data_IF_700680970451
#
_entry.id   IF_700680970451
#
_cell.length_a   1.000
_cell.length_b   1.000
_cell.length_c   1.000
_cell.angle_alpha   90.00
_cell.angle_beta   90.00
_cell.angle_gamma   90.00
#
_symmetry.space_group_name_H-M   'P 1'
#
loop_
_entity.id
_entity.type
_entity.pdbx_description
1 polymer ?
#
# COMPACT_ATOMS: atom_id res chain seq x y z
N UNK A 1 -38.81 -23.81 -52.57
CA UNK A 1 -38.28 -22.78 -53.77
C UNK A 1 -39.77 -21.77 -54.12
N UNK A 2 -39.17 -21.30 -55.22
CA UNK A 2 -40.31 -20.02 -55.66
C UNK A 2 -40.93 -21.11 -56.78
N UNK A 3 -42.36 -20.97 -56.47
CA UNK A 3 -43.19 -21.55 -57.28
C UNK A 3 -43.05 -21.83 -58.80
N UNK A 4 -42.32 -21.16 -59.46
CA UNK A 4 -41.81 -20.46 -60.44
C UNK A 4 -40.41 -21.65 -60.84
N UNK A 5 -39.49 -21.39 -59.80
CA UNK A 5 -38.52 -22.61 -60.33
C UNK A 5 -38.42 -23.90 -60.29
N UNK A 6 -39.37 -24.31 -59.17
CA UNK A 6 -39.66 -25.65 -58.62
C UNK A 6 -40.57 -26.52 -60.48
N UNK A 7 -41.18 -25.40 -61.14
CA UNK A 7 -42.26 -25.78 -62.22
C UNK A 7 -41.42 -25.65 -63.22
N UNK A 8 -40.27 -24.43 -63.54
CA UNK A 8 -39.29 -24.85 -64.29
C UNK A 8 -38.46 -26.15 -64.54
N UNK A 9 -37.60 -26.85 -63.24
CA UNK A 9 -36.90 -27.69 -63.01
C UNK A 9 -38.18 -28.97 -63.73
N UNK A 10 -39.05 -29.19 -62.79
CA UNK A 10 -40.12 -29.80 -63.07
C UNK A 10 -40.74 -30.00 -64.65
N UNK A 11 -40.87 -29.43 -65.24
CA UNK A 11 -40.89 -29.23 -66.50
C UNK A 11 -39.66 -29.38 -67.40
N UNK A 12 -38.61 -28.95 -67.23
CA UNK A 12 -36.87 -29.34 -67.90
C UNK A 12 -36.86 -30.49 -67.74
N UNK A 13 -37.46 -31.64 -66.70
CA UNK A 13 -36.81 -32.85 -66.57
C UNK A 13 -37.72 -33.63 -67.35
N UNK A 14 -39.30 -33.18 -67.49
CA UNK A 14 -40.36 -33.80 -67.92
C UNK A 14 -40.06 -33.95 -69.72
N UNK A 15 -39.52 -32.46 -70.18
CA UNK A 15 -39.28 -31.63 -71.34
C UNK A 15 -37.81 -30.71 -71.50
N UNK A 16 -37.01 -32.18 -72.17
CA UNK A 16 -35.64 -31.72 -72.16
C UNK A 16 -34.90 -30.39 -72.88
N UNK A 17 -35.74 -30.73 -74.12
CA UNK A 17 -36.14 -29.62 -75.34
C UNK A 17 -36.48 -28.22 -75.21
N UNK A 18 -36.86 -28.02 -73.87
CA UNK A 18 -37.50 -26.83 -73.46
C UNK A 18 -36.42 -25.69 -72.57
N UNK A 19 -35.84 -26.53 -71.97
CA UNK A 19 -34.44 -25.92 -71.46
C UNK A 19 -33.96 -24.59 -71.64
N UNK A 20 -33.65 -25.16 -73.26
CA UNK A 20 -33.25 -23.31 -74.13
C UNK A 20 -33.91 -22.16 -73.72
N UNK A 21 -35.29 -22.34 -73.46
CA UNK A 21 -36.43 -21.53 -73.51
C UNK A 21 -35.83 -20.46 -72.01
N UNK A 22 -35.08 -21.35 -70.72
CA UNK A 22 -35.30 -20.89 -69.75
C UNK A 22 -33.42 -20.31 -68.95
N UNK A 23 -32.65 -20.71 -70.23
CA UNK A 23 -31.37 -20.68 -70.01
C UNK A 23 -30.91 -19.40 -69.91
N UNK A 24 -32.20 -17.93 -70.09
CA UNK A 24 -31.78 -16.70 -70.47
C UNK A 24 -31.92 -16.07 -68.96
N UNK A 25 -33.65 -16.76 -68.59
CA UNK A 25 -33.92 -16.08 -67.71
C UNK A 25 -32.92 -15.89 -66.24
N UNK A 26 -33.04 -14.69 -65.70
CA UNK A 26 -32.41 -14.35 -64.43
C UNK A 26 -33.20 -14.02 -63.52
N UNK A 27 -32.97 -14.18 -62.09
CA UNK A 27 -33.80 -13.08 -61.15
C UNK A 27 -33.66 -12.17 -61.27
N UNK A 28 -34.51 -11.43 -60.76
CA UNK A 28 -34.47 -9.76 -60.73
C UNK A 28 -34.32 -9.21 -59.50
N UNK A 29 -34.56 -10.40 -58.28
CA UNK A 29 -34.80 -9.88 -56.76
C UNK A 29 -34.98 -11.42 -56.62
N UNK A 30 -34.14 -11.91 -54.97
CA UNK A 30 -33.93 -10.65 -54.17
C UNK A 30 -32.21 -10.35 -54.66
N UNK A 31 -31.74 -9.33 -54.51
CA UNK A 31 -30.70 -8.90 -54.26
C UNK A 31 -29.30 -9.76 -54.51
N UNK A 32 -29.00 -10.55 -53.48
CA UNK A 32 -28.45 -11.60 -53.26
C UNK A 32 -28.18 -12.36 -54.28
N UNK A 33 -29.26 -12.24 -55.37
CA UNK A 33 -29.64 -13.54 -56.52
C UNK A 33 -29.61 -12.63 -57.78
N UNK A 34 -29.92 -11.33 -57.83
CA UNK A 34 -29.98 -10.72 -59.01
C UNK A 34 -29.17 -10.80 -60.24
N UNK A 35 -29.59 -11.09 -61.32
CA UNK A 35 -28.80 -11.52 -62.60
C UNK A 35 -28.01 -13.32 -63.04
N UNK A 36 -28.39 -13.72 -61.59
CA UNK A 36 -27.91 -15.32 -62.05
C UNK A 36 -29.24 -16.45 -62.30
N UNK A 37 -28.39 -16.79 -63.11
CA UNK A 37 -29.74 -17.87 -64.01
C UNK A 37 -30.79 -18.70 -62.95
N UNK A 38 -31.77 -18.73 -63.42
CA UNK A 38 -32.75 -19.37 -62.46
C UNK A 38 -32.62 -21.16 -62.07
N UNK A 39 -31.57 -21.50 -63.69
CA UNK A 39 -31.12 -22.97 -63.59
C UNK A 39 -30.03 -23.55 -62.57
N UNK A 40 -29.61 -21.63 -62.43
CA UNK A 40 -28.29 -22.17 -61.84
C UNK A 40 -28.35 -22.15 -60.10
N UNK A 41 -29.42 -21.81 -59.62
CA UNK A 41 -29.72 -21.36 -58.45
C UNK A 41 -30.09 -22.89 -57.50
N UNK A 42 -29.29 -23.13 -56.47
CA UNK A 42 -29.70 -24.30 -55.40
C UNK A 42 -30.65 -24.00 -55.10
N UNK A 43 -31.33 -25.49 -54.49
CA UNK A 43 -32.39 -24.98 -53.64
C UNK A 43 -32.38 -24.16 -52.34
N UNK A 44 -31.32 -24.43 -51.45
CA UNK A 44 -31.22 -24.15 -50.10
C UNK A 44 -30.53 -22.32 -50.59
N UNK A 45 -30.80 -21.53 -51.49
CA UNK A 45 -30.59 -20.02 -52.02
C UNK A 45 -32.11 -19.71 -52.20
N UNK A 46 -33.23 -20.57 -52.27
CA UNK A 46 -34.54 -19.93 -52.74
C UNK A 46 -34.77 -19.35 -51.31
N UNK A 47 -35.27 -18.18 -50.55
CA UNK A 47 -35.61 -17.20 -49.35
C UNK A 47 -37.21 -16.85 -50.09
N UNK A 48 -38.16 -16.80 -48.83
CA UNK A 48 -39.51 -16.12 -48.88
C UNK A 48 -39.39 -14.71 -48.22
N UNK A 49 -39.88 -13.28 -48.69
CA UNK A 49 -39.78 -12.36 -48.13
C UNK A 49 -41.05 -12.81 -46.92
N UNK A 50 -40.86 -12.37 -45.38
CA UNK A 50 -41.98 -12.37 -45.29
C UNK A 50 -42.89 -10.84 -44.73
N UNK A 51 -43.83 -11.02 -44.99
CA UNK A 51 -44.88 -9.51 -45.21
C UNK A 51 -44.99 -9.55 -43.30
N UNK A 52 -44.89 -7.83 -43.08
CA UNK A 52 -44.59 -7.42 -41.60
C UNK A 52 -45.58 -7.71 -40.67
N UNK A 53 -46.54 -8.76 -40.72
CA UNK A 53 -47.68 -8.65 -40.15
C UNK A 53 -47.21 -9.84 -38.86
N UNK A 54 -46.25 -10.63 -38.71
CA UNK A 54 -46.49 -11.80 -37.83
C UNK A 54 -44.90 -12.18 -37.12
N UNK A 55 -44.22 -11.88 -37.29
CA UNK A 55 -42.68 -11.95 -36.59
C UNK A 55 -42.41 -11.32 -35.99
N UNK A 56 -41.29 -11.26 -34.86
CA UNK A 56 -40.58 -10.41 -34.15
C UNK A 56 -39.29 -10.60 -34.68
N UNK A 57 -39.34 -10.24 -35.25
CA UNK A 57 -38.32 -9.53 -36.50
C UNK A 57 -37.12 -8.15 -35.77
N UNK A 58 -35.96 -8.42 -35.20
CA UNK A 58 -35.55 -7.10 -34.75
C UNK A 58 -35.46 -5.75 -36.14
N UNK A 59 -36.14 -4.41 -35.86
CA UNK A 59 -35.73 -3.74 -36.15
C UNK A 59 -35.24 -3.06 -37.52
N UNK A 60 -33.05 -3.74 -37.18
CA UNK A 60 -32.43 -2.80 -37.90
C UNK A 60 -31.89 -4.19 -38.94
N UNK A 61 -32.55 -4.96 -38.48
CA UNK A 61 -32.37 -7.19 -39.48
C UNK A 61 -33.19 -6.84 -40.19
N UNK A 62 -32.81 -7.82 -41.23
CA UNK A 62 -33.25 -8.42 -42.44
C UNK A 62 -33.77 -10.11 -42.19
N UNK A 63 -35.25 -10.55 -41.60
CA UNK A 63 -35.32 -11.74 -41.66
C UNK A 63 -36.07 -12.46 -43.08
N UNK A 64 -35.62 -13.53 -43.18
CA UNK A 64 -36.06 -14.14 -44.56
C UNK A 64 -36.25 -15.49 -44.24
N UNK A 65 -37.19 -16.23 -44.96
CA UNK A 65 -37.48 -17.88 -44.66
C UNK A 65 -36.83 -18.75 -45.41
N UNK A 66 -35.32 -19.55 -45.44
CA UNK A 66 -35.34 -20.35 -46.20
C UNK A 66 -36.00 -21.56 -46.72
N UNK A 67 -36.46 -21.80 -47.65
CA UNK A 67 -37.83 -22.59 -48.47
C UNK A 67 -37.70 -23.94 -48.55
N UNK A 68 -36.07 -24.56 -48.16
CA UNK A 68 -35.55 -25.81 -48.50
C UNK A 68 -35.87 -26.57 -47.36
N UNK A 69 -35.83 -25.73 -46.07
CA UNK A 69 -36.06 -26.30 -44.72
C UNK A 69 -36.91 -25.53 -43.68
N UNK A 70 -36.87 -24.39 -44.33
CA UNK A 70 -37.93 -23.67 -42.84
C UNK A 70 -37.34 -22.51 -41.88
N UNK A 71 -35.86 -22.40 -42.19
CA UNK A 71 -34.97 -22.26 -41.46
C UNK A 71 -35.12 -20.45 -41.23
N UNK A 72 -35.06 -19.69 -40.79
CA UNK A 72 -35.42 -18.27 -40.18
C UNK A 72 -33.62 -17.78 -40.24
N UNK A 73 -33.19 -16.78 -41.55
CA UNK A 73 -32.00 -16.28 -41.84
C UNK A 73 -32.75 -14.90 -40.91
N UNK A 74 -31.82 -14.41 -40.19
CA UNK A 74 -31.79 -13.30 -39.45
C UNK A 74 -30.74 -12.43 -39.81
N UNK A 75 -30.54 -11.63 -40.75
CA UNK A 75 -29.40 -10.62 -40.80
C UNK A 75 -29.14 -9.21 -40.55
N UNK A 76 -28.05 -9.35 -39.88
CA UNK A 76 -28.13 -8.23 -38.81
C UNK A 76 -26.68 -7.78 -39.36
N UNK A 77 -25.73 -8.16 -40.23
CA UNK A 77 -24.63 -7.84 -40.13
C UNK A 77 -24.35 -6.15 -40.76
N UNK A 78 -23.38 -5.60 -40.83
CA UNK A 78 -22.66 -4.09 -40.17
C UNK A 78 -23.64 -3.18 -39.72
N UNK A 79 -24.95 -3.22 -38.67
CA UNK A 79 -25.76 -2.51 -38.44
C UNK A 79 -25.55 -1.80 -36.83
N UNK A 80 -23.92 -1.47 -37.18
CA UNK A 80 -23.95 -1.27 -35.84
C UNK A 80 -24.68 -1.46 -34.48
N UNK A 81 -24.69 -2.69 -34.12
CA UNK A 81 -25.22 -3.03 -33.27
C UNK A 81 -24.26 -3.20 -31.83
N UNK A 82 -24.88 -2.72 -30.83
CA UNK A 82 -23.89 -2.74 -29.70
C UNK A 82 -24.28 -4.04 -28.58
N UNK A 83 -25.53 -4.67 -29.22
CA UNK A 83 -26.58 -5.90 -28.28
C UNK A 83 -26.64 -6.88 -29.29
N UNK A 84 -26.97 -7.83 -28.66
CA UNK A 84 -27.31 -9.36 -29.19
C UNK A 84 -28.90 -8.92 -29.06
N UNK A 85 -29.96 -9.19 -30.57
CA UNK A 85 -31.27 -8.84 -30.45
C UNK A 85 -31.91 -9.42 -29.35
N UNK A 86 -32.54 -9.05 -28.54
CA UNK A 86 -33.38 -9.42 -27.30
C UNK A 86 -34.73 -10.90 -27.71
N UNK A 87 -34.57 -10.64 -29.44
CA UNK A 87 -36.21 -11.29 -29.78
C UNK A 87 -35.60 -11.75 -31.46
N UNK A 88 -36.24 -12.51 -31.89
CA UNK A 88 -35.71 -13.21 -33.50
C UNK A 88 -37.11 -13.97 -33.66
N UNK A 89 -37.76 -14.25 -34.84
CA UNK A 89 -38.61 -15.00 -35.74
C UNK A 89 -38.45 -16.57 -34.49
N UNK A 90 -39.85 -17.40 -34.39
CA UNK A 90 -40.18 -18.36 -33.99
C UNK A 90 -38.93 -19.66 -34.94
N UNK A 91 -38.80 -20.60 -34.39
CA UNK A 91 -38.81 -21.78 -35.43
C UNK A 91 -36.96 -21.64 -35.53
N UNK A 92 -36.03 -22.91 -36.07
CA UNK A 92 -34.50 -22.83 -36.22
C UNK A 92 -34.31 -21.39 -36.81
N UNK A 93 -33.41 -20.72 -36.23
CA UNK A 93 -32.61 -19.33 -36.75
C UNK A 93 -31.05 -19.93 -36.89
N UNK A 94 -30.91 -18.94 -38.17
CA UNK A 94 -29.16 -18.60 -38.92
C UNK A 94 -29.48 -17.27 -38.58
N UNK A 95 -28.26 -16.82 -37.56
CA UNK A 95 -28.26 -15.28 -36.97
C UNK A 95 -27.08 -14.69 -37.13
N UNK A 96 -26.73 -13.87 -37.99
CA UNK A 96 -25.67 -13.16 -38.66
C UNK A 96 -25.14 -11.54 -38.21
N UNK A 97 -24.36 -11.92 -37.09
CA UNK A 97 -24.41 -10.50 -36.30
C UNK A 97 -23.35 -9.82 -36.67
N UNK A 98 -22.29 -10.72 -38.01
CA UNK A 98 -20.81 -10.17 -37.88
C UNK A 98 -20.79 -8.17 -38.62
N UNK A 99 -19.76 -8.25 -37.88
CA UNK A 99 -19.12 -6.84 -38.39
C UNK A 99 -20.00 -5.92 -38.03
N UNK A 100 -19.74 -5.63 -36.36
CA UNK A 100 -20.88 -5.42 -35.43
C UNK A 100 -20.13 -4.81 -34.18
N UNK A 101 -20.60 -3.96 -32.88
CA UNK A 101 -19.93 -3.44 -31.93
C UNK A 101 -20.42 -4.52 -30.68
N UNK A 102 -20.53 -5.25 -31.06
CA UNK A 102 -21.05 -6.85 -29.59
C UNK A 102 -20.55 -6.65 -28.84
N UNK A 103 -20.36 -6.42 -27.46
CA UNK A 103 -19.32 -6.42 -26.42
C UNK A 103 -19.92 -8.08 -25.35
N UNK A 104 -21.02 -8.64 -25.22
CA UNK A 104 -21.63 -9.39 -24.94
C UNK A 104 -22.61 -10.17 -25.19
N UNK A 105 -22.69 -11.64 -25.33
CA UNK A 105 -23.84 -12.33 -25.53
C UNK A 105 -24.60 -13.33 -24.60
N UNK A 106 -25.89 -12.25 -23.98
CA UNK A 106 -26.45 -13.19 -23.31
C UNK A 106 -27.15 -14.03 -23.67
N UNK A 107 -27.68 -15.03 -22.81
CA UNK A 107 -28.29 -16.25 -22.48
C UNK A 107 -29.75 -15.94 -23.06
N UNK A 108 -29.87 -15.38 -24.12
CA UNK A 108 -31.61 -15.39 -24.57
C UNK A 108 -32.20 -16.86 -24.85
N UNK A 109 -33.64 -17.32 -24.56
CA UNK A 109 -34.66 -18.22 -24.65
C UNK A 109 -34.28 -18.37 -25.69
N UNK A 110 -34.47 -17.94 -27.00
CA UNK A 110 -34.54 -18.51 -28.65
C UNK A 110 -32.99 -19.01 -28.70
N UNK A 111 -31.88 -18.82 -28.33
CA UNK A 111 -30.63 -19.63 -28.29
C UNK A 111 -30.55 -20.86 -28.86
N UNK A 112 -31.50 -21.39 -27.96
CA UNK A 112 -31.84 -22.95 -27.62
C UNK A 112 -32.07 -23.63 -29.63
N UNK A 113 -32.69 -22.59 -30.53
CA UNK A 113 -33.32 -22.54 -31.54
C UNK A 113 -31.95 -22.39 -32.63
N UNK A 114 -30.74 -21.69 -32.14
CA UNK A 114 -29.76 -21.10 -33.22
C UNK A 114 -29.01 -22.44 -33.78
N UNK A 115 -29.21 -22.59 -34.81
CA UNK A 115 -28.19 -23.69 -35.73
C UNK A 115 -27.04 -23.05 -36.31
N UNK A 116 -26.92 -21.36 -36.77
CA UNK A 116 -25.59 -20.85 -37.41
C UNK A 116 -25.63 -19.25 -36.72
N UNK A 117 -24.79 -19.55 -35.85
CA UNK A 117 -24.12 -17.88 -34.62
C UNK A 117 -23.01 -17.17 -35.67
N UNK A 118 -23.47 -16.39 -36.45
CA UNK A 118 -21.83 -15.52 -36.86
C UNK A 118 -22.05 -14.20 -36.06
N UNK A 119 -20.92 -14.29 -35.32
CA UNK A 119 -20.08 -13.11 -34.27
C UNK A 119 -19.08 -12.80 -35.05
N UNK A 120 -18.53 -13.13 -36.09
CA UNK A 120 -17.43 -12.15 -36.68
C UNK A 120 -17.08 -10.97 -36.99
N UNK A 121 -15.81 -10.45 -35.88
CA UNK A 121 -15.39 -9.03 -36.18
C UNK A 121 -16.07 -8.26 -35.20
N UNK A 122 -16.25 -8.56 -33.78
CA UNK A 122 -17.38 -8.41 -32.86
C UNK A 122 -15.98 -7.54 -31.68
N UNK A 123 -16.51 -7.42 -30.63
CA UNK A 123 -15.81 -6.71 -29.23
C UNK A 123 -16.21 -7.50 -27.97
N UNK A 124 -16.41 -8.55 -28.47
CA UNK A 124 -17.14 -10.03 -27.32
C UNK A 124 -15.58 -10.32 -27.06
N UNK A 125 -15.48 -9.66 -25.31
CA UNK A 125 -14.56 -10.64 -23.95
C UNK A 125 -14.57 -11.44 -23.45
N UNK A 126 -15.98 -12.00 -23.30
CA UNK A 126 -16.61 -13.29 -22.62
C UNK A 126 -17.29 -13.57 -23.09
N UNK A 127 -17.44 -15.16 -23.16
CA UNK A 127 -18.66 -15.80 -23.45
C UNK A 127 -19.16 -16.71 -21.94
N UNK A 128 -20.59 -16.56 -21.55
CA UNK A 128 -20.71 -17.12 -20.62
C UNK A 128 -20.81 -18.61 -20.55
N UNK A 129 -20.99 -19.16 -19.54
CA UNK A 129 -21.32 -20.46 -19.55
C UNK A 129 -22.77 -20.75 -19.74
N UNK A 130 -23.89 -19.94 -19.06
CA UNK A 130 -25.38 -20.30 -19.22
C UNK A 130 -25.57 -19.42 -21.02
N UNK A 131 -24.71 -18.99 -21.57
CA UNK A 131 -25.25 -18.73 -23.41
C UNK A 131 -24.49 -20.18 -24.24
N UNK A 132 -23.38 -20.97 -23.76
CA UNK A 132 -22.93 -21.54 -24.48
C UNK A 132 -24.63 -22.89 -24.13
N UNK A 133 -24.61 -23.27 -22.94
CA UNK A 133 -25.42 -24.19 -22.31
C UNK A 133 -26.94 -24.12 -23.51
N UNK A 134 -27.13 -22.85 -23.52
CA UNK A 134 -28.53 -22.83 -24.85
C UNK A 134 -28.10 -23.01 -26.18
N UNK A 135 -26.79 -22.95 -26.58
CA UNK A 135 -26.29 -23.47 -28.02
C UNK A 135 -26.91 -24.59 -28.13
N UNK A 136 -27.97 -25.65 -28.02
CA UNK A 136 -27.89 -27.05 -27.94
C UNK A 136 -28.14 -27.13 -29.34
N UNK A 137 -28.57 -26.79 -30.64
CA UNK A 137 -28.58 -27.35 -31.78
C UNK A 137 -27.77 -26.10 -32.89
N UNK A 138 -26.90 -26.25 -31.86
CA UNK A 138 -25.43 -25.26 -32.85
C UNK A 138 -24.49 -26.20 -33.75
N UNK A 139 -24.82 -25.67 -35.23
CA UNK A 139 -23.98 -26.06 -36.37
C UNK A 139 -22.77 -25.75 -36.51
N UNK A 140 -22.94 -24.13 -36.51
CA UNK A 140 -21.83 -23.55 -36.62
C UNK A 140 -21.79 -22.54 -35.82
N UNK A 141 -20.56 -21.78 -35.70
CA UNK A 141 -20.54 -21.05 -34.52
C UNK A 141 -19.53 -20.44 -34.98
N UNK A 142 -19.28 -19.38 -35.31
CA UNK A 142 -18.06 -18.28 -35.57
C UNK A 142 -18.09 -16.79 -34.75
N UNK A 143 -17.22 -16.71 -34.34
CA UNK A 143 -16.73 -15.96 -33.02
C UNK A 143 -14.97 -15.98 -32.75
N UNK A 144 -15.32 -15.46 -34.56
CA UNK A 144 -13.42 -14.79 -34.35
C UNK A 144 -13.50 -13.81 -34.79
N UNK A 145 -12.30 -12.97 -34.87
CA UNK A 145 -11.95 -11.48 -34.81
C UNK A 145 -12.85 -11.14 -33.87
N UNK A 146 -12.62 -11.07 -32.43
CA UNK A 146 -13.20 -10.46 -30.88
C UNK A 146 -11.82 -10.36 -30.13
N UNK A 147 -12.23 -10.08 -28.84
CA UNK A 147 -11.53 -10.10 -27.74
C UNK A 147 -11.08 -11.42 -26.44
N UNK A 148 -11.60 -12.55 -27.03
CA UNK A 148 -11.92 -13.36 -25.88
C UNK A 148 -10.90 -14.12 -25.50
N UNK A 149 -10.61 -14.09 -23.89
CA UNK A 149 -9.40 -14.36 -23.49
C UNK A 149 -9.24 -16.05 -23.22
N UNK A 150 -10.69 -16.44 -23.30
CA UNK A 150 -10.60 -18.24 -22.90
C UNK A 150 -12.31 -18.45 -23.57
N UNK A 151 -12.67 -19.34 -23.62
CA UNK A 151 -13.79 -20.05 -23.78
C UNK A 151 -14.25 -20.95 -22.34
N UNK A 152 -15.27 -21.05 -21.95
CA UNK A 152 -16.74 -21.94 -20.75
C UNK A 152 -16.01 -22.94 -21.40
N UNK A 153 -16.41 -23.90 -20.58
CA UNK A 153 -15.53 -25.79 -20.26
C UNK A 153 -17.01 -25.85 -20.88
N UNK A 154 -18.33 -25.35 -20.89
CA UNK A 154 -19.41 -26.00 -21.72
C UNK A 154 -19.35 -25.88 -22.71
N UNK A 155 -18.26 -25.23 -23.75
CA UNK A 155 -18.11 -25.29 -25.06
C UNK A 155 -17.67 -27.11 -25.58
N UNK A 156 -17.59 -27.63 -24.61
CA UNK A 156 -17.22 -29.14 -24.89
C UNK A 156 -18.11 -30.01 -24.79
N UNK A 157 -18.86 -29.46 -24.55
CA UNK A 157 -20.81 -30.18 -24.78
C UNK A 157 -21.48 -29.89 -25.98
N UNK A 158 -20.74 -28.70 -26.87
CA UNK A 158 -21.70 -28.64 -28.36
C UNK A 158 -20.91 -29.42 -29.18
N UNK A 159 -22.15 -29.70 -30.02
CA UNK A 159 -22.06 -30.39 -31.32
C UNK A 159 -22.09 -29.69 -32.46
N UNK A 160 -21.22 -29.16 -32.76
CA UNK A 160 -20.62 -27.81 -33.98
C UNK A 160 -20.32 -28.16 -35.23
N UNK A 161 -20.75 -28.50 -36.15
CA UNK A 161 -19.94 -29.10 -37.58
C UNK A 161 -18.82 -27.61 -37.60
N UNK A 162 -18.64 -26.62 -37.78
CA UNK A 162 -17.42 -25.91 -37.53
C UNK A 162 -17.53 -24.69 -36.77
N UNK A 163 -16.46 -24.50 -35.95
CA UNK A 163 -16.11 -23.37 -34.99
C UNK A 163 -15.15 -22.60 -35.37
N UNK A 164 -14.94 -21.32 -35.75
CA UNK A 164 -14.12 -20.23 -35.75
C UNK A 164 -13.41 -19.48 -35.02
N UNK A 165 -12.19 -19.45 -34.21
CA UNK A 165 -11.89 -18.94 -32.93
C UNK A 165 -10.65 -17.83 -33.36
N UNK A 166 -10.31 -17.63 -34.95
CA UNK A 166 -9.05 -16.66 -34.71
C UNK A 166 -8.89 -15.63 -34.51
N UNK A 167 -7.88 -15.23 -34.41
CA UNK A 167 -7.91 -13.09 -34.08
C UNK A 167 -8.84 -13.37 -32.71
N UNK A 168 -8.71 -13.58 -31.73
CA UNK A 168 -9.05 -13.42 -30.59
C UNK A 168 -7.59 -13.22 -29.58
N UNK A 169 -7.95 -12.97 -28.36
CA UNK A 169 -6.79 -12.56 -27.53
C UNK A 169 -6.22 -13.76 -26.37
N UNK A 170 -6.70 -15.06 -26.42
CA UNK A 170 -6.52 -16.13 -25.81
C UNK A 170 -5.04 -16.07 -24.62
N UNK A 171 -5.59 -16.40 -23.86
CA UNK A 171 -4.33 -16.24 -23.03
C UNK A 171 -3.82 -18.14 -22.93
N UNK A 172 -2.53 -17.89 -22.67
CA UNK A 172 -2.16 -19.60 -22.58
C UNK A 172 -1.52 -19.60 -21.28
N UNK A 173 -1.45 -19.77 -20.24
CA UNK A 173 -1.64 -20.21 -18.80
C UNK A 173 -1.94 -21.53 -18.55
N UNK A 174 -1.70 -21.80 -16.93
CA UNK A 174 -2.13 -23.19 -16.54
C UNK A 174 -3.60 -23.30 -16.29
N UNK A 175 -4.54 -22.08 -17.00
CA UNK A 175 -6.03 -22.14 -16.74
C UNK A 175 -6.40 -22.15 -18.01
N UNK A 176 -5.75 -22.10 -19.22
CA UNK A 176 -6.56 -22.64 -20.52
C UNK A 176 -5.81 -23.75 -21.21
N UNK A 177 -4.87 -24.65 -20.56
CA UNK A 177 -4.20 -25.47 -21.29
C UNK A 177 -5.20 -26.70 -21.39
N UNK A 178 -6.35 -26.36 -20.79
CA UNK A 178 -7.86 -27.81 -21.37
C UNK A 178 -7.99 -27.12 -22.58
N UNK A 179 -7.90 -25.85 -23.05
CA UNK A 179 -8.44 -25.35 -24.25
C UNK A 179 -7.48 -25.99 -25.31
N UNK A 180 -6.17 -26.13 -25.28
CA UNK A 180 -5.45 -26.60 -25.89
C UNK A 180 -5.52 -28.28 -26.96
N UNK A 181 -6.03 -29.19 -25.61
CA UNK A 181 -6.14 -30.17 -25.34
C UNK A 181 -7.08 -30.41 -26.41
N UNK A 182 -8.22 -29.79 -25.63
CA UNK A 182 -9.51 -29.71 -26.25
C UNK A 182 -9.91 -29.29 -28.32
N UNK A 183 -8.58 -28.04 -28.24
CA UNK A 183 -8.91 -27.61 -29.50
C UNK A 183 -7.90 -28.94 -31.08
N UNK A 184 -6.93 -29.70 -29.77
CA UNK A 184 -6.20 -31.08 -30.75
C UNK A 184 -7.28 -31.62 -30.95
N UNK A 185 -8.14 -31.97 -29.99
CA UNK A 185 -9.42 -33.36 -30.69
C UNK A 185 -10.16 -32.61 -31.44
N UNK A 186 -11.07 -31.57 -31.09
CA UNK A 186 -11.51 -31.04 -32.65
C UNK A 186 -10.87 -30.19 -33.72
N UNK A 187 -9.91 -30.69 -33.96
CA UNK A 187 -8.80 -30.09 -35.05
C UNK A 187 -9.40 -29.76 -36.22
N UNK A 188 -9.91 -31.07 -36.60
CA UNK A 188 -10.92 -31.43 -38.06
C UNK A 188 -11.89 -30.24 -38.35
N UNK A 189 -12.47 -29.89 -37.16
CA UNK A 189 -13.65 -29.08 -37.39
C UNK A 189 -13.64 -27.04 -36.69
N UNK A 190 -12.14 -26.76 -36.45
CA UNK A 190 -11.61 -25.69 -36.13
C UNK A 190 -10.98 -25.04 -37.20
N UNK A 191 -11.80 -24.09 -37.66
CA UNK A 191 -11.50 -23.59 -39.16
C UNK A 191 -10.21 -22.63 -38.47
N UNK A 192 -9.15 -22.62 -39.53
CA UNK A 192 -8.16 -21.88 -39.02
C UNK A 192 -7.44 -22.08 -37.77
N UNK A 193 -6.88 -22.94 -37.32
CA UNK A 193 -6.29 -23.42 -35.86
C UNK A 193 -5.36 -22.71 -36.00
N UNK A 194 -4.28 -22.72 -37.08
CA UNK A 194 -2.92 -22.29 -37.18
C UNK A 194 -3.09 -20.91 -36.45
N UNK A 195 -4.36 -20.14 -36.93
CA UNK A 195 -4.50 -18.78 -36.57
C UNK A 195 -4.73 -18.68 -35.24
N UNK A 196 -4.89 -19.41 -34.14
CA UNK A 196 -5.56 -19.46 -32.87
C UNK A 196 -4.30 -19.22 -31.82
N UNK A 197 -3.79 -17.90 -31.61
CA UNK A 197 -2.63 -17.45 -31.31
C UNK A 197 -3.18 -17.13 -29.94
N UNK A 198 -1.61 -17.21 -29.08
CA UNK A 198 -1.65 -16.86 -27.73
C UNK A 198 -1.41 -15.23 -27.27
N UNK A 199 -1.69 -14.58 -26.60
CA UNK A 199 -1.71 -13.25 -25.90
C UNK A 199 -1.08 -13.13 -24.77
N UNK A 200 -1.24 -14.52 -24.20
CA UNK A 200 0.30 -14.52 -22.63
C UNK A 200 1.90 -13.80 -23.29
N UNK A 201 2.35 -13.12 -22.40
CA UNK A 201 3.31 -12.25 -22.32
C UNK A 201 4.75 -13.26 -23.15
N UNK A 202 4.85 -14.69 -21.92
CA UNK A 202 5.88 -15.36 -22.60
C UNK A 202 5.73 -16.18 -23.71
N UNK A 203 4.86 -16.25 -24.53
CA UNK A 203 4.11 -17.15 -25.76
C UNK A 203 2.98 -16.10 -26.49
N UNK A 204 3.30 -14.91 -26.63
CA UNK A 204 2.67 -13.77 -27.50
C UNK A 204 2.95 -14.20 -29.21
N UNK A 205 1.64 -14.37 -30.03
CA UNK A 205 2.04 -14.77 -30.98
C UNK A 205 1.95 -16.27 -31.36
N UNK A 206 2.36 -17.03 -30.45
CA UNK A 206 2.68 -18.35 -30.86
C UNK A 206 0.82 -19.36 -31.39
N UNK A 207 1.20 -20.25 -32.02
CA UNK A 207 -0.25 -21.43 -32.16
C UNK A 207 -0.72 -21.47 -30.59
N UNK A 208 -1.71 -21.57 -30.32
CA UNK A 208 -1.89 -22.58 -29.07
C UNK A 208 -2.07 -23.98 -29.58
N UNK A 209 -2.27 -24.39 -30.03
CA UNK A 209 -1.99 -26.14 -30.32
C UNK A 209 -1.06 -26.92 -30.46
N UNK A 210 0.12 -25.81 -30.68
CA UNK A 210 1.70 -26.28 -31.01
C UNK A 210 2.47 -26.00 -30.33
N UNK A 211 1.97 -24.94 -29.02
CA UNK A 211 2.54 -25.10 -28.03
C UNK A 211 2.91 -26.05 -26.81
N UNK A 212 4.21 -26.64 -26.63
CA UNK A 212 4.36 -27.74 -25.37
C UNK A 212 3.95 -27.60 -24.20
N UNK A 213 3.24 -28.20 -23.47
CA UNK A 213 2.43 -28.40 -22.20
C UNK A 213 2.95 -27.32 -20.93
N UNK A 214 4.70 -27.59 -21.00
CA UNK A 214 5.83 -27.25 -20.14
C UNK A 214 5.43 -25.31 -20.06
N UNK A 215 4.73 -25.07 -21.58
CA UNK A 215 4.24 -23.51 -21.80
C UNK A 215 3.54 -23.05 -20.92
N UNK A 216 2.50 -23.82 -20.70
CA UNK A 216 1.20 -23.49 -20.16
C UNK A 216 1.27 -23.49 -18.42
N UNK A 217 2.19 -22.23 -18.22
CA UNK A 217 2.95 -22.04 -16.18
C UNK A 217 1.34 -21.26 -16.03
N UNK A 218 1.52 -20.99 -14.71
CA UNK A 218 0.85 -20.29 -13.71
C UNK A 218 1.64 -20.37 -12.87
N UNK A 219 2.57 -19.09 -12.68
CA UNK A 219 2.97 -18.64 -11.41
C UNK A 219 1.74 -18.45 -9.99
N UNK A 220 2.59 -19.57 -9.11
CA UNK A 220 1.85 -19.65 -7.62
C UNK A 220 1.34 -18.21 -7.35
N UNK A 221 0.39 -17.94 -7.55
CA UNK A 221 -0.60 -16.40 -7.12
C UNK A 221 0.21 -16.37 -5.78
N UNK A 222 1.25 -15.69 -5.48
CA UNK A 222 1.19 -15.24 -4.06
C UNK A 222 -0.28 -13.87 -3.95
N UNK A 223 -1.58 -14.47 -3.51
CA UNK A 223 -2.45 -13.95 -3.21
C UNK A 223 -2.14 -12.53 -2.96
N UNK A 224 -1.95 -11.43 -3.76
CA UNK A 224 -1.69 -9.80 -2.89
C UNK A 224 -2.38 -9.64 -1.96
N UNK A 225 -3.81 -10.04 -1.82
CA UNK A 225 -4.58 -9.67 -0.66
C UNK A 225 -3.52 -10.32 0.77
N UNK A 226 -2.79 -10.89 0.84
CA UNK A 226 -2.21 -11.15 2.68
C UNK A 226 -0.62 -9.96 2.55
N UNK A 227 0.02 -9.69 1.40
CA UNK A 227 1.00 -8.33 1.68
C UNK A 227 0.66 -7.05 2.47
N UNK A 228 -0.54 -6.78 1.75
CA UNK A 228 -1.20 -5.30 2.17
C UNK A 228 -1.48 -5.75 4.20
N UNK A 229 -2.01 -6.74 4.15
CA UNK A 229 -2.43 -6.88 5.72
C UNK A 229 -1.21 -7.47 6.43
N UNK A 230 -0.48 -7.91 6.35
CA UNK A 230 1.26 -8.36 6.50
C UNK A 230 2.28 -6.73 7.26
N UNK A 231 1.78 -5.92 5.88
CA UNK A 231 2.42 -4.66 6.18
C UNK A 231 2.25 -3.78 7.13
N UNK A 232 0.45 -3.66 7.08
CA UNK A 232 -0.48 -3.10 7.85
C UNK A 232 0.18 -3.27 9.85
N UNK A 233 -0.21 -4.88 9.68
CA UNK A 233 0.35 -5.80 11.02
C UNK A 233 1.42 -5.17 12.06
N UNK A 234 2.60 -5.41 10.99
CA UNK A 234 3.67 -5.14 11.36
C UNK A 234 4.26 -3.38 11.93
N UNK A 235 3.31 -2.73 10.78
CA UNK A 235 3.43 -1.07 10.99
C UNK A 235 2.86 -1.10 12.21
N UNK A 236 1.51 -1.24 12.63
CA UNK A 236 0.91 -1.09 13.90
C UNK A 236 1.47 -1.90 15.14
N UNK A 237 2.01 -3.01 15.20
CA UNK A 237 2.92 -3.11 16.34
C UNK A 237 3.81 -2.29 16.32
N UNK A 238 4.55 -1.68 15.46
CA UNK A 238 6.23 -1.28 15.60
C UNK A 238 5.76 0.37 16.39
N UNK A 239 4.63 0.97 15.64
CA UNK A 239 3.76 2.40 16.06
C UNK A 239 3.55 2.08 17.64
N UNK A 240 3.21 1.01 17.84
CA UNK A 240 2.09 0.39 19.25
C UNK A 240 3.46 0.78 19.94
N UNK A 241 4.43 -0.38 20.24
CA UNK A 241 6.19 -0.36 20.40
C UNK A 241 6.61 1.10 21.03
N UNK A 242 6.84 1.88 19.87
CA UNK A 242 7.26 3.21 19.99
C UNK A 242 6.69 4.28 20.92
N UNK A 243 5.35 3.54 20.65
CA UNK A 243 4.15 4.34 22.07
C UNK A 243 4.60 4.37 23.26
N UNK A 244 4.54 2.67 23.41
CA UNK A 244 5.19 2.49 25.12
C UNK A 244 6.53 2.72 25.30
N UNK A 245 7.24 2.67 24.01
CA UNK A 245 8.98 3.10 24.45
C UNK A 245 8.67 4.77 25.29
N UNK A 246 8.12 5.67 24.44
CA UNK A 246 7.61 6.82 24.38
C UNK A 246 6.88 7.10 25.90
N UNK A 247 6.05 6.51 26.26
CA UNK A 247 5.21 6.31 27.64
C UNK A 247 6.42 6.38 28.63
N UNK A 248 7.26 5.05 28.50
CA UNK A 248 7.64 4.76 29.52
C UNK A 248 9.08 5.75 30.10
N UNK A 249 9.82 6.51 28.70
CA UNK A 249 10.48 7.67 29.05
C UNK A 249 9.96 8.82 29.32
N UNK A 250 8.90 8.80 29.21
CA UNK A 250 7.87 10.53 29.88
C UNK A 250 7.55 9.81 31.03
N UNK A 251 6.95 8.89 31.77
CA UNK A 251 7.20 8.53 32.73
C UNK A 251 8.28 8.31 33.60
N UNK A 252 9.56 7.98 33.18
CA UNK A 252 10.78 7.98 34.21
C UNK A 252 11.75 8.94 33.66
N UNK A 253 11.33 9.83 33.04
CA UNK A 253 12.06 10.69 32.60
C UNK A 253 13.57 11.49 33.43
N UNK A 254 13.37 11.77 34.05
CA UNK A 254 14.40 12.06 35.46
C UNK A 254 15.58 10.87 35.54
N UNK A 255 14.92 9.77 35.81
CA UNK A 255 16.12 8.44 35.88
C UNK A 255 16.63 7.98 34.45
N UNK A 256 15.94 8.42 33.45
CA UNK A 256 16.43 7.99 32.03
C UNK A 256 17.48 9.23 31.62
N UNK A 257 17.22 10.22 31.85
CA UNK A 257 18.04 11.73 32.03
C UNK A 257 19.38 11.01 32.88
N UNK A 258 19.47 11.39 34.04
CA UNK A 258 20.54 10.99 34.78
C UNK A 258 21.28 9.35 34.31
N UNK A 259 20.66 8.24 33.74
CA UNK A 259 21.39 7.25 32.67
C UNK A 259 21.80 7.70 31.21
N UNK A 260 21.27 8.37 31.04
CA UNK A 260 21.75 8.64 29.65
C UNK A 260 23.06 9.51 30.20
N UNK A 261 23.47 10.51 31.20
CA UNK A 261 24.54 11.05 31.26
C UNK A 261 25.74 10.45 31.75
N UNK A 262 25.03 9.39 32.72
CA UNK A 262 26.27 8.26 33.40
C UNK A 262 27.16 7.00 32.29
N UNK A 263 26.25 7.07 31.12
CA UNK A 263 26.68 5.91 30.19
C UNK A 263 26.88 6.12 28.77
N UNK A 264 26.34 7.48 28.22
CA UNK A 264 26.76 8.31 27.10
C UNK A 264 27.17 9.47 27.03
N UNK A 265 27.31 10.08 28.41
CA UNK A 265 27.88 11.57 28.64
C UNK A 265 26.97 12.35 28.00
N UNK A 266 26.02 12.27 27.96
CA UNK A 266 24.54 13.29 27.35
C UNK A 266 23.59 13.55 27.70
N UNK A 267 23.74 15.26 28.33
CA UNK A 267 22.46 15.65 28.99
C UNK A 267 21.01 15.90 27.80
N UNK A 268 20.11 15.38 28.14
CA UNK A 268 19.18 15.48 26.98
C UNK A 268 18.04 16.69 27.74
N UNK A 269 18.24 18.19 26.67
CA UNK A 269 17.68 19.30 26.63
C UNK A 269 17.76 20.12 27.77
N UNK A 270 17.92 20.02 28.86
CA UNK A 270 17.82 20.46 30.08
C UNK A 270 19.67 21.31 30.55
N UNK A 271 20.64 21.18 29.80
CA UNK A 271 21.29 22.00 29.98
C UNK A 271 21.42 23.27 29.81
N UNK A 272 21.64 24.33 30.92
CA UNK A 272 22.14 25.64 31.00
C UNK A 272 23.12 25.90 30.80
N UNK A 273 23.42 26.74 29.97
CA UNK A 273 24.73 26.99 28.94
C UNK A 273 25.86 27.84 30.53
N UNK A 274 26.26 26.86 30.62
CA UNK A 274 27.04 27.99 32.35
C UNK A 274 28.62 27.56 32.20
N UNK A 275 28.95 28.25 30.81
CA UNK A 275 29.82 28.36 30.06
C UNK A 275 31.11 29.89 30.43
N UNK A 276 30.44 30.68 30.96
CA UNK A 276 31.18 31.92 31.65
C UNK A 276 32.36 31.51 31.72
N UNK A 277 33.63 32.63 30.92
CA UNK A 277 35.22 31.82 31.11
C UNK A 277 35.49 32.86 32.53
N UNK A 278 34.47 33.87 32.79
CA UNK A 278 35.15 34.51 33.68
C UNK A 278 34.55 33.88 35.04
N UNK A 279 34.09 33.01 35.47
CA UNK A 279 33.86 32.80 36.48
C UNK A 279 34.95 31.52 36.68
N UNK A 280 35.65 31.96 38.37
CA UNK A 280 37.08 30.95 38.12
C UNK A 280 37.04 29.13 38.77
N UNK A 281 35.45 29.12 39.27
CA UNK A 281 34.96 27.83 40.23
C UNK A 281 33.87 27.52 39.78
N UNK A 282 33.74 26.05 39.59
CA UNK A 282 33.08 25.46 39.67
C UNK A 282 31.80 25.42 40.44
N UNK A 283 32.00 25.57 41.79
CA UNK A 283 31.02 25.96 43.09
C UNK A 283 31.80 26.30 43.86
N UNK A 284 30.69 26.86 44.19
CA UNK A 284 30.78 27.65 46.29
C UNK A 284 29.69 26.50 46.80
N UNK A 285 30.92 26.07 47.83
CA UNK A 285 30.38 25.63 49.23
C UNK A 285 30.31 26.19 50.29
N UNK A 286 28.78 25.93 50.71
CA UNK A 286 28.25 26.50 52.08
C UNK A 286 27.97 25.35 53.10
N UNK A 287 28.31 25.27 53.77
CA UNK A 287 28.19 24.33 55.21
C UNK A 287 28.19 24.98 56.44
N UNK A 288 27.90 24.63 57.73
CA UNK A 288 27.98 24.63 59.17
C UNK A 288 29.00 24.11 59.50
N UNK A 289 30.11 24.68 60.34
CA UNK A 289 31.13 24.88 61.09
C UNK A 289 31.50 22.74 61.68
N UNK A 290 30.39 22.80 61.76
CA UNK A 290 30.01 21.08 62.60
C UNK A 290 30.01 20.27 61.39
N UNK A 291 29.62 20.50 60.15
CA UNK A 291 29.69 19.38 59.44
C UNK A 291 30.63 19.42 58.47
N UNK A 292 32.00 20.38 58.79
CA UNK A 292 33.19 20.41 57.88
C UNK A 292 33.97 19.04 57.30
N UNK A 293 33.51 18.01 58.38
CA UNK A 293 34.55 16.38 58.40
C UNK A 293 33.25 16.12 57.05
N UNK A 294 32.18 15.96 56.88
CA UNK A 294 31.86 15.46 56.02
C UNK A 294 31.67 16.76 54.74
N UNK A 295 31.63 17.58 54.48
CA UNK A 295 31.71 18.60 53.48
C UNK A 295 33.43 18.48 52.78
N UNK A 296 34.26 18.31 53.89
CA UNK A 296 35.51 18.39 53.12
C UNK A 296 36.11 17.02 53.15
N UNK A 297 35.91 15.87 53.69
CA UNK A 297 36.47 14.74 53.43
C UNK A 297 35.47 13.90 52.95
N UNK A 298 34.59 14.01 52.51
CA UNK A 298 33.50 12.90 51.72
C UNK A 298 33.27 13.93 50.28
N UNK A 299 32.53 15.26 50.14
CA UNK A 299 32.03 15.96 49.08
C UNK A 299 33.21 17.08 48.35
N UNK A 300 33.96 17.48 48.89
CA UNK A 300 34.83 18.03 48.74
C UNK A 300 35.88 17.24 47.59
N UNK A 301 36.48 16.52 48.31
CA UNK A 301 37.36 14.92 48.25
C UNK A 301 37.09 14.56 47.03
N UNK A 302 36.05 14.26 46.65
CA UNK A 302 35.07 13.21 45.66
C UNK A 302 34.65 14.19 44.12
N UNK A 303 33.81 15.39 44.38
CA UNK A 303 34.60 16.09 43.56
C UNK A 303 36.00 16.75 43.26
N UNK A 304 36.63 17.00 43.62
CA UNK A 304 38.03 17.70 43.49
C UNK A 304 38.94 16.32 42.88
N UNK A 305 38.78 14.85 42.95
CA UNK A 305 38.67 13.81 42.50
C UNK A 305 38.23 13.46 41.70
N UNK A 306 37.46 13.86 40.55
CA UNK A 306 36.54 13.48 39.47
C UNK A 306 37.27 13.80 38.20
N UNK A 307 36.91 12.65 36.94
CA UNK A 307 37.06 12.96 35.66
C UNK A 307 36.50 13.48 34.99
N UNK A 308 36.50 15.05 34.21
CA UNK A 308 37.58 16.13 34.84
C UNK A 308 37.29 16.56 35.99
N UNK A 309 38.43 17.30 36.67
CA UNK A 309 38.16 17.18 38.19
C UNK A 309 37.61 19.03 38.72
N UNK A 310 36.42 19.11 39.62
CA UNK A 310 35.71 20.12 39.67
C UNK A 310 36.57 21.45 40.78
N UNK A 311 36.33 22.64 40.45
CA UNK A 311 37.34 23.78 41.14
C UNK A 311 36.36 24.29 41.88
N UNK A 312 36.42 23.50 43.24
CA UNK A 312 35.34 24.56 44.58
C UNK A 312 35.58 25.75 44.67
N UNK A 313 35.11 26.31 45.46
CA UNK A 313 35.29 27.48 46.32
C UNK A 313 34.75 27.14 47.99
N UNK A 314 36.07 26.96 49.17
CA UNK A 314 35.50 26.95 50.23
C UNK A 314 36.02 27.76 51.37
N UNK A 315 34.78 28.59 51.73
CA UNK A 315 35.40 29.63 53.12
C UNK A 315 36.73 28.99 53.95
N UNK A 316 36.92 28.04 54.30
CA UNK A 316 38.37 27.98 55.14
C UNK A 316 39.26 27.89 54.42
N UNK A 317 39.53 27.87 53.48
CA UNK A 317 40.58 28.00 52.03
C UNK A 317 40.90 28.83 51.39
N UNK A 318 39.91 29.73 50.43
CA UNK A 318 39.86 30.26 49.50
C UNK A 318 39.37 31.51 50.15
N UNK A 319 38.78 32.48 51.56
CA UNK A 319 38.89 33.32 51.70
C UNK A 319 40.08 34.27 52.16
N UNK A 320 40.17 35.42 51.82
CA UNK A 320 41.12 36.28 51.68
C UNK A 320 41.05 36.89 53.49
N UNK A 321 42.47 36.66 54.21
CA UNK A 321 42.64 37.40 55.32
C UNK A 321 42.44 38.93 55.37
N UNK A 322 41.68 39.49 56.57
CA UNK A 322 41.55 40.76 56.65
C UNK A 322 40.43 41.60 55.68
N UNK A 323 39.90 40.50 55.24
CA UNK A 323 38.99 41.22 54.33
C UNK A 323 37.37 41.29 55.02
N UNK A 324 36.52 41.87 55.43
CA UNK A 324 35.30 41.65 55.39
C UNK A 324 34.41 40.50 55.06
N UNK A 325 34.04 39.20 56.14
CA UNK A 325 33.76 38.09 55.80
C UNK A 325 32.64 38.03 54.88
N UNK A 326 31.32 39.15 54.90
CA UNK A 326 30.02 39.31 54.09
C UNK A 326 31.07 39.72 52.69
N UNK A 327 31.98 40.16 52.45
CA UNK A 327 32.51 40.43 50.96
C UNK A 327 33.55 39.47 49.91
N UNK A 328 34.08 38.48 51.61
CA UNK A 328 34.19 36.87 50.78
C UNK A 328 32.99 36.38 50.18
N UNK A 329 31.84 36.47 51.25
CA UNK A 329 31.07 35.66 50.33
C UNK A 329 30.01 36.27 48.87
N UNK A 330 30.04 37.53 49.14
CA UNK A 330 29.77 37.93 47.89
C UNK A 330 31.00 37.90 46.99
N UNK A 331 31.98 38.15 46.84
CA UNK A 331 33.24 37.35 45.64
C UNK A 331 32.92 36.07 45.43
N UNK A 332 33.34 35.14 46.05
CA UNK A 332 33.26 33.19 46.25
C UNK A 332 31.53 33.26 45.09
N UNK A 333 30.62 34.37 45.88
CA UNK A 333 29.27 33.81 44.80
C UNK A 333 29.46 34.39 43.67
N UNK A 334 30.65 35.16 43.13
CA UNK A 334 30.06 35.99 41.85
C UNK A 334 31.20 35.28 41.12
N UNK A 335 32.02 35.00 41.80
CA UNK A 335 33.19 33.69 40.83
C UNK A 335 32.69 32.27 40.86
N UNK A 336 31.85 32.14 40.77
CA UNK A 336 31.41 30.45 40.77
C UNK A 336 29.88 30.54 40.22
N UNK A 337 30.51 29.19 39.27
CA UNK A 337 28.68 28.96 38.74
C UNK A 337 27.95 28.31 39.14
N UNK A 338 28.04 28.09 40.21
CA UNK A 338 27.23 27.41 41.13
C UNK A 338 27.20 27.11 42.40
N UNK A 339 26.11 27.12 43.64
CA UNK A 339 26.18 27.38 44.96
C UNK A 339 25.96 25.50 45.42
N UNK A 340 26.56 25.08 46.67
CA UNK A 340 26.17 23.36 46.94
C UNK A 340 26.02 24.46 48.18
N UNK A 341 24.60 24.04 48.57
CA UNK A 341 24.36 24.01 50.03
C UNK A 341 23.82 22.85 51.07
N UNK A 342 24.95 22.39 51.80
CA UNK A 342 24.54 21.10 52.47
C UNK A 342 23.66 21.38 54.07
N UNK A 343 22.71 21.22 53.76
CA UNK A 343 21.56 21.52 55.16
C UNK A 343 21.91 20.50 55.84
N UNK A 344 21.93 20.64 56.99
CA UNK A 344 21.54 20.25 58.74
C UNK A 344 21.17 20.91 59.31
N UNK A 345 20.80 20.24 60.64
CA UNK A 345 20.39 20.96 62.09
C UNK A 345 21.24 21.97 62.46
N UNK A 346 22.69 21.80 62.23
CA UNK A 346 23.71 22.91 62.48
C UNK A 346 23.94 24.23 61.30
N UNK A 347 23.15 24.04 60.22
CA UNK A 347 22.94 25.13 59.29
C UNK A 347 21.99 26.11 59.31
N UNK A 348 21.13 25.65 59.40
CA UNK A 348 19.76 25.79 59.50
C UNK A 348 19.79 26.59 60.83
N UNK A 349 20.22 26.27 62.22
CA UNK A 349 20.64 27.25 63.37
C UNK A 349 21.24 28.72 63.25
N UNK A 350 22.25 28.85 62.20
CA UNK A 350 23.38 29.29 61.83
C UNK A 350 22.96 30.89 60.95
N UNK A 351 23.12 31.89 62.27
CA UNK A 351 22.74 33.07 61.14
C UNK A 351 23.61 33.51 60.15
N UNK A 352 24.95 32.79 59.98
CA UNK A 352 25.88 33.20 58.98
C UNK A 352 25.29 32.44 58.04
N UNK A 353 25.25 31.37 58.18
CA UNK A 353 24.55 29.87 57.01
C UNK A 353 23.56 30.40 56.16
N UNK A 354 22.30 30.98 57.17
CA UNK A 354 21.40 31.65 56.66
C UNK A 354 21.78 33.16 55.71
N UNK A 355 22.49 34.01 56.11
CA UNK A 355 22.88 35.04 55.54
C UNK A 355 23.62 34.77 54.05
N UNK A 356 24.47 33.49 53.79
CA UNK A 356 24.64 32.72 52.55
C UNK A 356 23.32 32.58 51.92
N UNK A 357 22.64 31.73 52.53
CA UNK A 357 21.23 30.87 51.83
C UNK A 357 20.68 31.95 50.91
N UNK A 358 20.58 33.33 51.76
CA UNK A 358 20.07 34.46 50.88
C UNK A 358 20.40 35.27 50.18
N UNK A 359 21.53 35.46 50.33
CA UNK A 359 22.21 36.06 49.29
C UNK A 359 22.35 35.62 47.63
N UNK A 360 22.73 34.03 47.80
CA UNK A 360 22.64 33.13 46.60
C UNK A 360 21.51 33.18 46.01
N UNK A 361 19.84 32.82 47.18
CA UNK A 361 18.82 33.05 46.90
C UNK A 361 18.18 34.20 45.84
N UNK A 362 18.56 35.38 46.19
CA UNK A 362 18.16 36.59 45.83
C UNK A 362 18.81 36.63 44.31
N UNK A 363 20.39 35.89 43.77
CA UNK A 363 20.92 35.59 42.93
C UNK A 363 20.32 34.75 42.18
N UNK A 364 19.79 33.90 42.27
CA UNK A 364 18.76 32.87 41.73
C UNK A 364 17.47 33.19 41.19
N UNK A 365 17.02 33.96 41.98
CA UNK A 365 15.74 34.67 41.93
C UNK A 365 16.12 35.95 40.58
N UNK A 366 17.17 36.89 40.42
CA UNK A 366 17.54 37.67 39.70
C UNK A 366 18.06 37.30 38.48
N UNK A 367 18.75 36.44 38.40
CA UNK A 367 19.66 35.64 37.38
C UNK A 367 18.20 34.73 36.59
N UNK A 368 17.55 34.13 37.01
CA UNK A 368 16.87 32.96 36.72
C UNK A 368 17.11 31.34 36.52
N UNK A 369 18.48 31.47 37.01
CA UNK A 369 19.26 30.03 36.73
C UNK A 369 19.20 29.10 38.08
N UNK A 370 19.20 28.00 37.56
CA UNK A 370 19.42 26.88 38.87
C UNK A 370 20.88 26.71 39.14
N UNK A 371 20.99 27.68 39.63
CA UNK A 371 21.94 28.59 40.26
C UNK A 371 22.90 27.56 42.09
N UNK A 372 21.95 27.45 42.48
CA UNK A 372 21.48 26.98 43.87
C UNK A 372 21.41 25.40 43.46
N UNK A 373 21.99 24.18 44.51
CA UNK A 373 22.02 22.94 44.67
C UNK A 373 21.91 22.69 46.26
N UNK A 374 20.87 22.27 46.34
CA UNK A 374 20.49 22.02 47.71
C UNK A 374 20.46 20.60 48.30
N UNK A 375 21.91 20.30 48.98
CA UNK A 375 22.21 18.71 49.75
C UNK A 375 21.66 18.97 51.00
N UNK A 376 20.48 17.64 51.31
CA UNK A 376 20.19 17.49 52.25
C UNK A 376 20.84 16.25 53.12
N UNK A 377 21.80 16.81 54.51
CA UNK A 377 22.89 15.47 55.15
C UNK A 377 22.10 15.07 56.02
N UNK A 378 21.05 15.70 56.90
CA UNK A 378 20.34 14.52 57.57
C UNK A 378 18.96 14.97 57.65
N UNK A 379 17.90 14.14 58.20
CA UNK A 379 16.78 14.74 58.02
C UNK A 379 16.12 15.66 59.32
N UNK A 380 16.69 17.21 58.65
CA UNK A 380 15.95 18.12 59.23
C UNK A 380 14.84 18.73 59.18
N UNK A 381 13.87 19.16 60.42
CA UNK A 381 12.77 19.52 61.00
C UNK A 381 12.26 20.42 60.03
N UNK A 382 11.95 20.65 58.94
CA UNK A 382 11.40 21.48 57.92
C UNK A 382 10.72 22.74 59.10
N UNK A 383 9.66 22.20 60.02
CA UNK A 383 8.61 23.72 60.45
C UNK A 383 10.31 24.28 61.18
N UNK A 384 11.03 24.00 61.33
CA UNK A 384 12.43 24.95 62.00
C UNK A 384 13.09 26.03 60.66
N UNK A 385 13.03 25.59 59.68
CA UNK A 385 13.41 26.63 58.41
C UNK A 385 13.11 27.44 58.14
N UNK A 386 13.88 28.39 57.80
CA UNK A 386 13.52 29.71 57.18
C UNK A 386 12.36 29.42 56.14
N UNK A 387 11.37 30.33 55.44
CA UNK A 387 10.52 30.13 55.15
C UNK A 387 10.73 29.86 53.24
N UNK A 388 11.77 30.76 53.05
CA UNK A 388 12.54 30.19 51.80
C UNK A 388 13.22 29.41 51.81
N UNK A 389 13.52 28.33 52.21
CA UNK A 389 14.49 27.43 52.74
C UNK A 389 13.10 26.06 52.28
N UNK A 390 12.21 26.58 53.51
CA UNK A 390 10.89 25.82 53.15
C UNK A 390 10.57 25.53 51.80
N UNK A 391 10.50 26.82 51.43
CA UNK A 391 9.59 26.76 49.38
C UNK A 391 10.56 26.45 48.61
N UNK A 392 11.89 26.13 48.83
CA UNK A 392 13.11 25.27 47.95
C UNK A 392 12.60 24.17 48.06
N UNK A 393 12.67 23.26 49.77
CA UNK A 393 12.15 21.96 49.47
C UNK A 393 11.32 21.58 49.29
N UNK A 394 9.78 22.54 49.41
CA UNK A 394 8.74 22.00 48.35
C UNK A 394 8.31 21.76 47.01
N UNK A 395 9.69 22.11 46.35
CA UNK A 395 10.10 22.03 45.14
C UNK A 395 10.43 20.47 44.54
N UNK A 396 10.48 19.93 45.25
CA UNK A 396 11.80 18.81 45.16
C UNK A 396 12.78 18.51 44.83
N UNK A 397 13.68 19.81 44.52
CA UNK A 397 14.96 19.60 43.95
C UNK A 397 16.24 20.05 44.23
N UNK A 398 16.16 19.20 45.27
CA UNK A 398 17.35 18.64 46.57
C UNK A 398 17.95 17.32 46.53
N UNK A 399 18.77 17.26 47.25
CA UNK A 399 19.30 15.59 46.88
C UNK A 399 20.10 15.26 48.30
N UNK A 400 19.36 14.08 48.57
CA UNK A 400 19.57 13.39 49.76
C UNK A 400 21.18 12.86 49.91
N UNK A 401 22.03 12.96 50.78
CA UNK A 401 23.08 12.48 51.04
C UNK A 401 23.17 11.07 50.99
N UNK A 402 22.01 10.65 51.87
CA UNK A 402 21.79 9.08 51.85
C UNK A 402 21.52 8.21 51.18
N UNK A 403 21.04 8.89 50.06
CA UNK A 403 20.42 8.31 48.61
C UNK A 403 21.72 7.36 47.78
N UNK A 404 21.08 5.96 47.50
CA UNK A 404 21.81 5.04 46.69
C UNK A 404 22.25 5.89 45.32
N UNK A 405 21.71 6.80 45.20
CA UNK A 405 21.92 7.73 43.34
C UNK A 405 22.60 8.95 43.58
N UNK A 406 23.00 9.50 45.39
CA UNK A 406 23.32 10.93 45.69
C UNK A 406 24.00 11.29 44.33
N UNK A 407 25.39 10.90 44.20
CA UNK A 407 26.58 10.89 43.11
C UNK A 407 26.15 10.73 42.08
N UNK A 408 24.87 10.30 41.43
CA UNK A 408 24.94 10.36 39.72
C UNK A 408 23.69 11.01 39.92
N UNK A 409 23.06 12.16 40.72
CA UNK A 409 21.96 13.00 40.71
C UNK A 409 23.25 14.61 41.00
N UNK A 410 24.40 14.36 41.45
CA UNK A 410 24.85 15.44 41.67
C UNK A 410 25.56 15.66 40.47
N UNK A 411 26.40 14.89 39.86
CA UNK A 411 26.90 14.97 38.93
C UNK A 411 26.26 15.41 37.65
N UNK A 412 25.10 15.15 37.85
CA UNK A 412 23.90 15.65 36.40
C UNK A 412 23.51 17.00 36.90
N UNK A 413 23.50 17.28 38.35
CA UNK A 413 23.01 18.85 38.74
C UNK A 413 24.72 19.75 38.34
N UNK A 414 25.61 19.28 38.54
CA UNK A 414 26.62 20.12 38.32
C UNK A 414 27.35 20.53 37.02
N UNK A 415 27.84 21.71 37.23
CA UNK A 415 28.11 22.67 35.61
C UNK A 415 29.41 21.79 35.14
N UNK A 416 29.37 21.62 34.08
CA UNK A 416 30.90 21.73 32.64
C UNK A 416 31.85 21.96 33.75
N UNK A 417 32.89 20.78 34.42
CA UNK A 417 34.42 21.28 34.53
C UNK A 417 34.78 21.89 33.85
N UNK A 418 35.40 23.13 33.98
CA UNK A 418 36.09 24.00 33.38
C UNK A 418 37.59 23.03 32.78
N UNK A 419 37.27 23.32 31.62
CA UNK A 419 38.00 22.63 30.69
C UNK A 419 39.82 22.85 31.22
N UNK A 420 40.58 22.41 32.32
CA UNK A 420 41.73 22.98 31.97
C UNK A 420 42.40 22.67 30.25
N UNK A 421 43.03 24.13 30.00
CA UNK A 421 43.62 24.03 29.01
C UNK A 421 44.86 22.44 28.76
N UNK A 422 44.28 21.87 28.25
CA UNK A 422 45.14 20.50 28.12
C UNK A 422 45.33 20.82 26.88
N UNK A 423 46.54 20.96 26.48
CA UNK A 423 47.78 21.89 25.52
C UNK A 423 47.40 20.75 24.33
N UNK A 424 46.56 21.12 23.25
CA UNK A 424 46.59 20.38 21.73
C UNK A 424 47.65 20.01 21.54
N UNK A 425 47.03 18.25 21.49
CA UNK A 425 48.60 17.61 20.99
C UNK A 425 48.87 17.73 19.23
N UNK A 426 49.96 17.95 19.29
CA UNK A 426 50.74 18.40 18.35
C UNK A 426 50.56 17.01 17.18
N UNK A 427 49.61 17.19 15.74
CA UNK A 427 49.70 15.93 15.49
C UNK A 427 50.97 16.49 14.33
N UNK A 428 52.07 15.61 14.25
CA UNK A 428 53.03 15.78 13.58
C UNK A 428 52.94 14.86 12.17
N UNK A 429 52.91 15.47 11.44
CA UNK A 429 53.14 14.83 10.02
C UNK A 429 54.26 13.61 9.81
N UNK A 430 53.96 12.26 9.09
CA UNK A 430 54.44 11.42 8.71
C UNK A 430 53.55 10.49 7.71
#
# INVERSE_FOLDING_TARGET
MSAVAQEVKKLVQSRPHIRSRFSTWKCHWPQRLKNRMILEIEENQWMKREEQGNTKCPVQCICLERCSDGRMIVDCERRNLTEVPREVPQGLVELNLEANAIQSVPAYPYMVNVTILRLTNNQIKSLAASTVERLENIEILLIDANQLATLPREIKTLNFTTLALDGNLFKCDCTTKWMKDWLLKERNRIKNIERVLCNSKHVHGKPMYGLPDDQFICLPQLKEKNAGIIASSILGTLLALVMIVAALIYKYNGEVKVFMFTHFNWHPFDRIDDSDPNKIYDAFVSFSSNDVDWAVNTLQRRLETHDPPYKLCIYHRDFEPGVPIEENIWRSLDQSKRMLVVLSSSYATSDWCLMEFRAAHRKVIEDRMKYLILILLEDVDTNQLDKEIQNYLRSDTYLVAKSKRFWQNLFYAMPLPTKGIRSERRISPL
#
